data_IF_836878399199
#
_entry.id   IF_836878399199
#
_cell.length_a   1.000
_cell.length_b   1.000
_cell.length_c   1.000
_cell.angle_alpha   90.00
_cell.angle_beta   90.00
_cell.angle_gamma   90.00
#
_symmetry.space_group_name_H-M   'P 1'
#
loop_
_entity.id
_entity.type
_entity.pdbx_description
1 polymer ?
#
# COMPACT_ATOMS: atom_id res chain seq x y z
N UNK A 1 -13.47 -19.64 -7.73
CA UNK A 1 -14.34 -18.68 -6.51
C UNK A 1 -13.09 -18.04 -5.42
N UNK A 2 -12.82 -19.49 -4.86
CA UNK A 2 -12.38 -19.64 -3.45
C UNK A 2 -10.46 -18.55 -3.79
N UNK A 3 -9.55 -19.51 -4.75
CA UNK A 3 -8.86 -18.80 -5.03
C UNK A 3 -8.60 -17.00 -5.55
N UNK A 4 -9.45 -16.51 -6.20
CA UNK A 4 -9.82 -14.87 -6.04
C UNK A 4 -10.19 -14.36 -4.72
N UNK A 5 -11.01 -15.10 -4.19
CA UNK A 5 -11.25 -14.33 -2.89
C UNK A 5 -9.68 -14.35 -2.14
N UNK A 6 -9.08 -15.19 -2.11
CA UNK A 6 -7.80 -16.03 -1.07
C UNK A 6 -6.90 -14.51 -2.10
N UNK A 7 -6.53 -14.39 -3.15
CA UNK A 7 -5.94 -13.35 -3.86
C UNK A 7 -6.23 -12.27 -3.02
N UNK A 8 -7.35 -11.96 -3.51
CA UNK A 8 -8.24 -9.95 -3.11
C UNK A 8 -7.54 -10.08 -1.57
N UNK A 9 -7.83 -11.05 -0.48
CA UNK A 9 -7.46 -11.05 0.45
C UNK A 9 -5.72 -10.56 0.84
N UNK A 10 -5.19 -11.35 0.23
CA UNK A 10 -3.48 -10.93 0.19
C UNK A 10 -3.12 -10.07 -0.21
N UNK A 11 -3.86 -9.01 -1.57
CA UNK A 11 -3.53 -8.30 -1.67
C UNK A 11 -3.90 -7.33 -0.69
N UNK A 12 -5.03 -7.44 -0.10
CA UNK A 12 -6.04 -6.53 0.72
C UNK A 12 -4.78 -6.57 2.40
N UNK A 13 -4.06 -7.36 2.95
CA UNK A 13 -3.18 -7.42 3.79
C UNK A 13 -2.28 -6.75 3.49
N UNK A 14 -1.42 -7.01 2.23
CA UNK A 14 -0.34 -6.20 1.96
C UNK A 14 -0.69 -4.62 1.79
N UNK A 15 -1.94 -4.23 1.49
CA UNK A 15 -1.64 -3.06 1.58
C UNK A 15 -1.79 -2.72 3.04
N UNK A 16 -2.72 -3.00 3.77
CA UNK A 16 -2.46 -3.01 5.39
C UNK A 16 -1.35 -2.82 5.53
N UNK A 17 -0.90 -3.69 5.55
CA UNK A 17 0.94 -3.79 6.40
C UNK A 17 1.60 -2.87 5.60
N UNK A 18 1.61 -2.78 4.42
CA UNK A 18 2.48 -1.87 3.64
C UNK A 18 2.03 -0.52 4.50
N UNK A 19 0.60 0.15 5.07
CA UNK A 19 0.33 1.20 5.44
C UNK A 19 0.75 1.61 6.79
N UNK A 20 0.72 0.65 7.39
CA UNK A 20 1.37 0.21 8.97
C UNK A 20 2.88 0.59 8.87
N UNK A 21 3.55 -0.32 8.13
CA UNK A 21 5.23 0.00 8.10
C UNK A 21 5.30 1.85 7.56
N UNK A 22 4.53 2.64 6.94
CA UNK A 22 4.95 3.26 6.21
C UNK A 22 4.51 4.29 7.80
N UNK A 23 3.55 4.51 8.06
CA UNK A 23 3.00 4.86 8.95
C UNK A 23 4.10 4.83 10.66
N UNK A 24 4.67 3.35 10.65
CA UNK A 24 5.65 3.28 11.55
C UNK A 24 7.07 3.61 11.58
N UNK A 25 7.42 4.03 9.95
CA UNK A 25 8.50 4.56 9.40
C UNK A 25 8.44 6.22 9.53
N UNK A 26 7.71 6.78 9.56
CA UNK A 26 6.87 7.96 9.76
C UNK A 26 7.26 8.70 11.13
N UNK A 27 6.71 8.20 12.04
CA UNK A 27 6.83 8.00 13.41
C UNK A 27 7.71 8.21 13.77
N UNK A 28 9.32 7.35 13.80
CA UNK A 28 10.08 7.03 13.67
C UNK A 28 11.58 7.94 13.35
N UNK A 29 10.68 8.40 11.97
CA UNK A 29 11.96 9.30 10.88
C UNK A 29 12.26 10.29 11.81
N UNK A 30 13.46 11.06 11.98
CA UNK A 30 14.23 12.16 12.52
C UNK A 30 14.66 11.93 13.83
N UNK A 31 14.37 10.43 14.69
CA UNK A 31 14.88 10.24 15.90
C UNK A 31 15.58 9.29 15.79
N UNK A 32 16.39 8.86 17.37
CA UNK A 32 17.60 7.88 16.79
C UNK A 32 17.18 6.63 16.23
N UNK A 33 18.36 6.32 14.99
CA UNK A 33 18.30 5.56 14.23
C UNK A 33 17.43 3.93 14.75
N UNK A 34 17.89 3.94 15.80
CA UNK A 34 17.48 2.07 16.60
C UNK A 34 16.28 2.49 17.10
N UNK A 35 15.43 3.51 16.86
CA UNK A 35 13.68 3.35 17.64
C UNK A 35 13.14 2.25 17.42
N UNK A 36 12.00 1.86 18.11
CA UNK A 36 11.15 0.96 17.89
C UNK A 36 10.22 1.17 16.61
N UNK A 37 9.77 2.21 16.52
CA UNK A 37 8.93 2.56 15.68
C UNK A 37 9.57 2.03 13.95
N UNK A 38 11.02 2.49 14.21
CA UNK A 38 11.48 1.86 12.47
C UNK A 38 11.68 0.44 12.74
N UNK A 39 11.73 -0.09 13.71
CA UNK A 39 11.90 -1.47 13.95
C UNK A 39 10.64 -2.30 13.44
N UNK A 40 10.00 -1.44 14.05
CA UNK A 40 8.66 -2.34 13.75
C UNK A 40 8.41 -1.84 12.50
N UNK A 41 8.50 -0.56 11.77
CA UNK A 41 8.02 -0.30 10.21
C UNK A 41 8.95 -1.23 9.14
N UNK A 42 9.85 -1.80 9.66
CA UNK A 42 11.50 -2.29 8.69
C UNK A 42 10.18 -3.99 8.77
N UNK A 43 9.69 -4.39 10.30
CA UNK A 43 9.20 -5.65 9.94
C UNK A 43 8.12 -5.74 9.26
N UNK A 44 7.46 -5.07 9.55
CA UNK A 44 6.01 -4.67 9.08
C UNK A 44 5.87 -4.79 7.27
N UNK A 45 6.96 -3.76 7.31
CA UNK A 45 7.17 -4.13 5.24
C UNK A 45 7.64 -5.12 5.19
N UNK A 46 9.07 -6.03 5.77
CA UNK A 46 9.69 -7.42 5.56
C UNK A 46 7.95 -8.29 5.12
N UNK A 47 7.28 -8.15 6.48
CA UNK A 47 6.21 -9.21 6.44
C UNK A 47 5.09 -8.74 5.30
N UNK A 48 5.18 -7.59 4.71
CA UNK A 48 4.23 -7.07 3.45
C UNK A 48 4.61 -7.83 2.22
N UNK A 49 6.12 -7.76 2.39
CA UNK A 49 6.46 -8.29 1.24
C UNK A 49 6.84 -9.96 0.78
N UNK A 50 6.37 -10.89 1.82
CA UNK A 50 6.52 -11.94 1.93
C UNK A 50 4.83 -12.12 1.18
N UNK A 51 3.74 -11.60 1.55
CA UNK A 51 2.33 -11.83 0.95
C UNK A 51 2.64 -11.51 -0.14
N UNK A 52 3.42 -10.38 -0.57
CA UNK A 52 3.41 -9.47 -1.94
C UNK A 52 4.11 -10.76 -2.73
N UNK A 53 5.15 -11.54 -2.13
CA UNK A 53 5.33 -12.67 -3.21
C UNK A 53 4.24 -13.23 -3.69
N UNK A 54 3.27 -13.92 -2.76
CA UNK A 54 2.17 -14.69 -3.22
C UNK A 54 1.74 -14.41 -4.63
N UNK A 55 1.39 -13.07 -3.95
CA UNK A 55 0.87 -12.28 -5.04
C UNK A 55 0.86 -12.40 -6.77
N UNK A 56 2.52 -12.11 -6.61
CA UNK A 56 3.47 -12.18 -7.85
C UNK A 56 3.06 -13.22 -8.66
N UNK A 57 3.26 -14.20 -7.86
CA UNK A 57 2.96 -15.60 -8.27
C UNK A 57 1.46 -16.31 -9.45
N UNK A 58 0.57 -15.16 -9.01
CA UNK A 58 -0.69 -15.25 -9.55
C UNK A 58 -0.90 -14.08 -10.77
N UNK A 59 -0.37 -12.80 -10.30
CA UNK A 59 -0.71 -11.51 -10.97
C UNK A 59 0.42 -11.31 -11.82
N UNK A 60 0.48 -10.52 -12.86
CA UNK A 60 1.66 -9.93 -13.50
C UNK A 60 2.27 -8.84 -12.69
N UNK A 61 2.94 -8.92 -12.72
CA UNK A 61 3.88 -7.53 -12.35
C UNK A 61 3.47 -6.02 -12.72
N UNK A 62 3.54 -5.73 -13.34
CA UNK A 62 2.25 -5.14 -14.21
C UNK A 62 1.26 -4.55 -13.80
N UNK A 63 0.52 -5.75 -13.29
CA UNK A 63 -0.82 -5.12 -12.69
C UNK A 63 -0.70 -4.81 -11.45
N UNK A 64 0.11 -6.20 -10.61
CA UNK A 64 -0.13 -6.07 -9.02
C UNK A 64 0.38 -5.32 -8.73
N UNK A 65 1.83 -4.62 -9.06
CA UNK A 65 2.53 -3.44 -8.56
C UNK A 65 1.90 -2.04 -8.57
N UNK A 66 1.03 -1.79 -9.58
CA UNK A 66 0.55 -0.59 -9.57
C UNK A 66 -0.67 -0.57 -8.58
N UNK A 67 -1.38 -1.80 -8.70
CA UNK A 67 -2.70 -2.24 -7.71
C UNK A 67 -2.12 -1.56 -6.71
N UNK A 68 -1.12 -2.34 -6.22
CA UNK A 68 -1.32 -2.31 -4.46
C UNK A 68 0.00 -1.31 -3.99
N UNK A 69 0.83 -0.47 -5.04
CA UNK A 69 1.22 0.86 -4.64
C UNK A 69 -0.25 1.87 -4.50
N UNK A 70 -1.15 1.92 -5.31
CA UNK A 70 -2.04 2.93 -5.54
C UNK A 70 -2.68 3.34 -4.61
N UNK A 71 -3.00 1.00 -3.54
CA UNK A 71 -4.33 1.45 -2.54
C UNK A 71 -3.60 1.65 -1.80
N UNK A 72 -2.29 1.52 -1.50
CA UNK A 72 -1.52 1.81 -0.44
C UNK A 72 -1.07 3.43 -0.20
N UNK A 73 -0.91 3.85 -1.18
CA UNK A 73 -1.54 5.44 -1.65
C UNK A 73 -2.32 6.22 -0.66
N UNK A 74 -3.78 5.64 -1.16
CA UNK A 74 -4.89 5.93 -1.02
C UNK A 74 -4.59 5.59 0.82
N UNK A 75 -4.01 4.37 1.04
CA UNK A 75 -4.76 4.28 2.79
C UNK A 75 -3.32 5.39 3.34
N UNK A 76 -2.38 5.38 2.42
CA UNK A 76 -1.42 5.94 3.55
C UNK A 76 -1.77 7.60 3.64
N UNK A 77 -2.54 8.28 2.71
CA UNK A 77 -3.31 9.46 2.42
C UNK A 77 -4.35 9.55 3.67
N UNK A 78 -5.36 8.85 3.79
CA UNK A 78 -6.05 8.52 4.66
C UNK A 78 -5.59 8.40 5.93
N UNK A 79 -4.55 7.34 6.21
CA UNK A 79 -3.66 7.37 7.90
C UNK A 79 -2.85 8.62 7.93
N UNK A 80 -2.50 9.21 7.06
CA UNK A 80 -1.38 10.63 7.15
C UNK A 80 -2.28 11.31 7.89
N UNK A 81 -4.02 11.79 6.76
CA UNK A 81 -4.94 12.60 7.64
C UNK A 81 -5.34 12.19 8.90
N UNK A 82 -5.53 10.99 9.36
CA UNK A 82 -5.74 10.89 10.37
C UNK A 82 -5.23 10.76 11.69
N UNK A 83 -4.14 10.23 11.77
CA UNK A 83 -3.18 9.52 12.40
C UNK A 83 -1.91 10.67 12.86
N UNK A 84 -1.52 10.74 11.88
CA UNK A 84 -0.46 11.85 11.63
C UNK A 84 -1.00 13.12 11.57
N UNK A 85 -2.56 13.38 11.58
CA UNK A 85 -2.90 14.68 11.42
C UNK A 85 -2.47 15.68 10.85
N UNK A 86 -2.14 15.07 9.33
CA UNK A 86 -1.54 15.84 8.25
C UNK A 86 -2.25 16.64 7.63
N UNK A 87 -2.43 17.87 6.84
CA UNK A 87 -2.97 18.71 6.35
C UNK A 87 -3.18 17.80 4.60
N UNK A 88 -3.87 17.58 4.11
CA UNK A 88 -4.44 16.94 2.88
C UNK A 88 -4.93 17.97 2.10
N UNK A 89 -4.26 18.79 1.18
CA UNK A 89 -4.80 19.75 0.17
C UNK A 89 -5.83 19.16 -0.61
N UNK A 90 -6.84 19.64 -1.75
CA UNK A 90 -7.33 19.57 -2.58
C UNK A 90 -6.78 18.83 -3.94
N UNK A 91 -5.80 19.13 -3.88
CA UNK A 91 -4.42 19.55 -5.11
C UNK A 91 -4.47 17.87 -4.94
N UNK A 92 -3.81 17.03 -3.73
CA UNK A 92 -3.81 16.11 -3.70
C UNK A 92 -4.83 14.62 -3.42
N UNK A 93 -5.79 15.12 -3.12
CA UNK A 93 -7.16 14.27 -3.26
C UNK A 93 -7.61 14.31 -4.55
N UNK A 94 -7.04 15.42 -5.43
CA UNK A 94 -6.91 14.89 -6.81
C UNK A 94 -5.78 14.41 -7.36
N UNK A 95 -5.14 14.45 -6.83
CA UNK A 95 -4.04 13.22 -7.73
C UNK A 95 -4.49 12.26 -7.52
N UNK A 96 -4.95 11.42 -6.22
CA UNK A 96 -5.04 10.09 -5.53
C UNK A 96 -6.33 9.74 -6.50
N UNK A 97 -7.25 10.35 -7.03
CA UNK A 97 -8.26 10.34 -7.42
C UNK A 97 -8.00 9.97 -9.01
N UNK A 98 -7.19 10.65 -9.86
CA UNK A 98 -6.77 10.18 -11.16
C UNK A 98 -5.77 9.11 -10.76
N UNK A 99 -5.03 8.82 -10.10
CA UNK A 99 -4.14 7.71 -9.93
C UNK A 99 -4.94 6.49 -9.80
N UNK A 100 -5.95 6.37 -8.79
CA UNK A 100 -6.96 4.96 -8.84
C UNK A 100 -7.83 5.13 -9.98
N UNK A 101 -8.02 5.96 -10.82
CA UNK A 101 -9.15 5.91 -12.37
C UNK A 101 -8.24 5.09 -13.41
N UNK A 102 -6.69 5.70 -12.89
CA UNK A 102 -5.36 4.79 -13.82
C UNK A 102 -5.39 3.68 -13.56
N UNK A 103 -5.40 2.65 -12.17
CA UNK A 103 -4.99 1.80 -11.82
C UNK A 103 -6.12 1.03 -12.14
N UNK A 104 -7.56 1.68 -11.78
CA UNK A 104 -8.71 0.78 -12.38
C UNK A 104 -8.47 0.25 -13.93
N UNK A 105 -8.29 1.27 -14.56
CA UNK A 105 -8.01 0.89 -15.95
C UNK A 105 -7.08 -0.18 -16.29
N UNK A 106 -5.58 -0.21 -15.45
CA UNK A 106 -4.83 -1.03 -15.40
C UNK A 106 -5.85 -2.88 -15.25
N UNK A 107 -6.03 -2.34 -14.04
CA UNK A 107 -6.71 -3.92 -13.46
C UNK A 107 -7.50 -4.82 -13.92
N UNK A 108 -8.47 -3.54 -14.98
CA UNK A 108 -9.16 -4.19 -15.55
C UNK A 108 -9.26 -4.32 -16.95
N UNK A 109 -7.79 -3.81 -17.71
CA UNK A 109 -8.08 -3.64 -18.74
C UNK A 109 -7.26 -5.36 -19.10
N UNK A 110 -7.73 -5.70 -20.60
CA UNK A 110 -7.42 -7.17 -20.85
C UNK A 110 -6.35 -7.05 -21.31
N UNK A 111 -5.17 -8.20 -21.09
CA UNK A 111 -4.24 -8.54 -21.69
C UNK A 111 -4.07 -8.63 -23.06
N UNK A 112 -3.15 -7.62 -23.95
CA UNK A 112 -3.44 -7.60 -25.38
C UNK A 112 -1.53 -8.19 -25.92
#
# INVERSE_FOLDING_TARGET
MGSQIFFILLIFMTVVLNTVAQTLLKLGAGQNPLNIYLMGGICAYGLSTIFYIVVLGKFNLSVAYPVVIGLTILATTIAGAIILREKISIAHWLGVGLMLSGISAIAFAKSV
#
